data_IF_434694479619
#
_entry.id   IF_434694479619
#
_cell.length_a   1.000
_cell.length_b   1.000
_cell.length_c   1.000
_cell.angle_alpha   90.00
_cell.angle_beta   90.00
_cell.angle_gamma   90.00
#
_symmetry.space_group_name_H-M   'P 1'
#
loop_
_entity.id
_entity.type
_entity.pdbx_description
1 polymer ?
#
# COMPACT_ATOMS: atom_id res chain seq x y z
N UNK A 1 -26.57 20.62 -4.64
CA UNK A 1 -26.22 20.13 -3.27
C UNK A 1 -25.45 18.46 -3.93
N UNK A 2 -24.33 17.92 -3.19
CA UNK A 2 -24.03 16.89 -3.49
C UNK A 2 -23.99 15.46 -2.37
N UNK A 3 -24.22 14.40 -2.92
CA UNK A 3 -24.48 13.73 -2.16
C UNK A 3 -23.59 12.15 -1.80
N UNK A 4 -22.82 11.97 -1.25
CA UNK A 4 -21.44 11.11 -1.05
C UNK A 4 -22.19 9.96 -0.17
N UNK A 5 -22.29 8.81 -0.79
CA UNK A 5 -21.91 7.46 -0.34
C UNK A 5 -21.17 6.76 0.36
N UNK A 6 -21.51 6.91 1.61
CA UNK A 6 -20.38 6.45 2.51
C UNK A 6 -19.10 7.34 2.98
N UNK A 7 -18.65 7.05 3.96
CA UNK A 7 -17.23 7.75 4.68
C UNK A 7 -16.32 7.11 4.67
N UNK A 8 -15.66 6.67 3.71
CA UNK A 8 -14.43 5.80 3.08
C UNK A 8 -13.43 6.65 2.54
N UNK A 9 -12.16 6.84 2.91
CA UNK A 9 -11.45 7.68 1.80
C UNK A 9 -11.37 8.21 0.65
N UNK A 10 -12.18 7.32 0.00
CA UNK A 10 -12.72 7.70 -1.62
C UNK A 10 -13.30 9.28 -1.38
N UNK A 11 -14.32 9.02 -0.36
CA UNK A 11 -15.55 9.67 -0.39
C UNK A 11 -15.18 11.29 0.49
N UNK A 12 -14.33 10.95 1.38
CA UNK A 12 -13.65 11.62 2.24
C UNK A 12 -13.07 13.08 1.51
N UNK A 13 -11.68 12.26 0.64
CA UNK A 13 -11.48 13.28 -0.68
C UNK A 13 -12.06 14.14 -1.42
N UNK A 14 -12.93 13.12 -1.99
CA UNK A 14 -13.78 13.59 -2.34
C UNK A 14 -14.33 15.10 -2.43
N UNK A 15 -15.09 14.49 -1.18
CA UNK A 15 -15.69 16.02 -0.39
C UNK A 15 -14.33 17.14 -0.10
N UNK A 16 -13.16 17.33 0.59
CA UNK A 16 -12.44 17.70 0.06
C UNK A 16 -11.86 18.65 -0.67
N UNK A 17 -11.79 17.39 -2.27
CA UNK A 17 -11.54 18.57 -3.32
C UNK A 17 -12.59 18.95 -4.04
N UNK A 18 -13.62 18.61 -3.83
CA UNK A 18 -15.02 19.60 -4.23
C UNK A 18 -15.21 20.87 -3.17
N UNK A 19 -14.50 21.11 -1.70
CA UNK A 19 -14.60 22.27 -1.43
C UNK A 19 -13.43 23.37 -1.85
N UNK A 20 -12.11 22.59 -1.90
CA UNK A 20 -11.08 23.32 -2.15
C UNK A 20 -10.65 23.53 -3.37
N UNK A 21 -10.96 22.62 -4.12
CA UNK A 21 -10.53 22.91 -5.93
C UNK A 21 -12.03 23.19 -6.45
N UNK A 22 -13.29 22.57 -6.38
CA UNK A 22 -14.06 22.97 -6.50
C UNK A 22 -15.05 24.03 -5.88
N UNK A 23 -14.26 24.61 -5.07
CA UNK A 23 -14.56 26.07 -4.60
C UNK A 23 -16.83 25.25 -3.96
N UNK A 24 -16.76 24.44 -3.76
CA UNK A 24 -18.31 24.02 -3.36
C UNK A 24 -18.36 24.08 -1.87
N UNK A 25 -19.50 25.20 -1.56
CA UNK A 25 -19.97 25.30 -0.08
C UNK A 25 -19.86 24.19 0.83
N UNK A 26 -19.49 23.57 2.02
CA UNK A 26 -19.56 22.54 2.59
C UNK A 26 -20.96 21.82 2.61
N UNK A 27 -22.02 23.44 3.07
CA UNK A 27 -23.43 23.11 3.30
C UNK A 27 -24.18 21.91 2.26
N UNK A 28 -23.50 22.72 0.93
CA UNK A 28 -24.16 21.63 -0.17
C UNK A 28 -23.82 20.07 -0.40
N UNK A 29 -23.04 19.85 0.77
CA UNK A 29 -22.01 18.65 0.27
C UNK A 29 -22.83 17.55 1.53
N UNK A 30 -23.06 16.39 1.49
CA UNK A 30 -24.30 15.79 2.28
C UNK A 30 -22.94 14.05 1.91
N UNK A 31 -22.62 13.78 3.34
CA UNK A 31 -21.72 12.56 3.37
C UNK A 31 -22.87 11.80 3.99
N UNK A 32 -23.22 10.56 3.36
CA UNK A 32 -24.41 9.35 4.32
C UNK A 32 -23.48 7.86 4.41
N UNK A 33 -22.98 8.19 5.63
CA UNK A 33 -22.65 7.22 6.55
C UNK A 33 -23.69 5.98 6.90
N UNK A 34 -23.23 4.76 6.86
CA UNK A 34 -24.41 3.94 7.89
C UNK A 34 -23.93 3.45 9.22
N UNK A 35 -22.36 3.09 9.13
CA UNK A 35 -21.50 3.38 10.33
C UNK A 35 -21.44 4.50 11.36
N UNK A 36 -21.49 3.85 12.50
CA UNK A 36 -21.42 5.27 13.67
C UNK A 36 -19.61 5.68 13.66
N UNK A 37 -18.48 5.36 13.12
CA UNK A 37 -17.20 6.07 12.65
C UNK A 37 -17.17 6.33 11.46
N UNK A 38 -16.83 7.51 10.78
CA UNK A 38 -16.47 7.67 9.74
C UNK A 38 -14.80 6.78 9.33
N UNK A 39 -14.58 6.48 8.32
CA UNK A 39 -13.37 6.14 7.45
C UNK A 39 -13.01 5.06 6.84
N UNK A 40 -14.34 4.29 6.80
CA UNK A 40 -14.63 3.00 6.24
C UNK A 40 -13.71 1.86 6.23
N UNK A 41 -12.82 1.03 5.62
CA UNK A 41 -11.84 0.10 6.15
C UNK A 41 -10.83 0.67 6.51
N UNK A 42 -10.69 1.94 6.69
CA UNK A 42 -9.21 2.60 7.37
C UNK A 42 -9.99 3.74 9.05
N UNK A 43 -11.27 3.12 9.13
CA UNK A 43 -11.39 3.27 10.55
C UNK A 43 -10.56 2.84 11.58
N UNK A 44 -10.11 3.17 12.49
CA UNK A 44 -9.19 2.65 13.51
C UNK A 44 -9.93 3.09 15.38
N UNK A 45 -10.02 2.40 15.89
CA UNK A 45 -10.42 2.43 17.50
C UNK A 45 -9.15 2.68 18.62
N UNK A 46 -9.79 3.81 19.29
CA UNK A 46 -8.82 4.10 20.75
C UNK A 46 -8.74 3.34 21.91
N UNK A 47 -8.21 2.72 22.69
CA UNK A 47 -8.73 2.06 23.95
C UNK A 47 -7.99 2.23 25.04
N UNK A 48 -8.65 3.06 26.05
CA UNK A 48 -7.63 3.53 27.23
C UNK A 48 -6.63 2.77 27.72
N UNK A 49 -6.66 1.54 27.40
CA UNK A 49 -5.50 0.81 28.18
C UNK A 49 -4.74 0.13 27.44
N UNK A 50 -5.45 0.05 25.97
CA UNK A 50 -4.53 -1.01 24.83
C UNK A 50 -4.08 0.03 24.04
N UNK A 51 -4.06 1.26 23.88
CA UNK A 51 -3.84 2.27 22.69
C UNK A 51 -4.94 1.66 21.44
N UNK A 52 -4.34 2.24 20.04
CA UNK A 52 -4.87 2.43 19.01
C UNK A 52 -4.76 0.84 17.85
N UNK A 53 -6.15 0.36 17.65
CA UNK A 53 -6.02 -0.55 16.96
C UNK A 53 -6.76 -0.14 15.80
N UNK A 54 -6.53 -1.18 14.86
CA UNK A 54 -6.44 -0.92 13.40
C UNK A 54 -6.64 -2.07 12.57
N UNK A 55 -7.23 -2.30 11.73
CA UNK A 55 -7.59 -3.10 10.68
C UNK A 55 -6.30 -3.06 9.52
N UNK A 56 -5.22 -4.22 9.19
CA UNK A 56 -4.15 -4.25 8.34
C UNK A 56 -3.28 -3.74 9.05
N UNK A 57 -1.98 -3.43 7.86
CA UNK A 57 -0.89 -2.55 7.82
C UNK A 57 -1.61 -1.58 6.99
N UNK A 58 -0.60 -0.27 7.67
CA UNK A 58 -1.46 1.26 6.19
C UNK A 58 0.03 2.03 5.97
N UNK A 59 0.72 1.46 4.83
CA UNK A 59 1.60 1.89 4.61
C UNK A 59 1.62 2.44 3.17
N UNK A 60 2.06 3.72 3.55
CA UNK A 60 2.16 4.30 2.10
C UNK A 60 3.12 4.37 1.12
N UNK A 61 3.12 4.66 -0.07
CA UNK A 61 4.32 5.02 -1.30
C UNK A 61 4.78 6.66 -1.66
N UNK A 62 5.64 6.88 -1.97
CA UNK A 62 6.12 8.05 -2.56
C UNK A 62 5.25 8.41 -3.42
N UNK A 63 4.86 7.39 -4.18
CA UNK A 63 4.35 8.00 -5.85
C UNK A 63 2.71 8.11 -5.23
N UNK A 64 1.99 8.30 -4.19
CA UNK A 64 0.51 8.14 -3.67
C UNK A 64 0.23 9.46 -3.86
N UNK A 65 0.72 10.61 -4.83
CA UNK A 65 0.47 11.89 -5.35
C UNK A 65 -0.93 12.28 -4.79
N UNK A 66 -1.79 12.04 -4.80
CA UNK A 66 -3.45 12.44 -4.78
C UNK A 66 -3.26 12.52 -3.80
N UNK A 67 -2.63 11.65 -2.62
CA UNK A 67 -2.93 11.36 -1.47
C UNK A 67 -2.24 12.43 -0.44
N UNK A 68 -0.48 13.03 -1.05
CA UNK A 68 0.00 13.65 -0.42
C UNK A 68 -0.39 15.13 -1.19
N UNK A 69 -0.97 15.12 -1.91
CA UNK A 69 -1.72 16.71 -2.13
C UNK A 69 -2.64 17.28 -1.04
N UNK A 70 -3.46 15.96 -0.83
CA UNK A 70 -4.31 15.91 -0.22
C UNK A 70 -4.41 16.27 1.64
N UNK A 71 -3.05 15.61 1.88
CA UNK A 71 -2.49 15.72 3.09
C UNK A 71 -1.76 17.19 3.47
N UNK A 72 -1.32 17.72 2.50
CA UNK A 72 -0.96 18.95 2.77
C UNK A 72 -2.23 19.82 2.78
N UNK A 73 -3.67 20.02 2.41
CA UNK A 73 -4.14 20.38 2.70
C UNK A 73 -5.17 20.23 4.05
N UNK A 74 -4.92 19.72 4.76
CA UNK A 74 -5.25 18.89 5.98
C UNK A 74 -4.61 19.38 7.45
N UNK A 75 -4.97 19.88 8.21
CA UNK A 75 -4.56 20.24 8.77
C UNK A 75 -4.64 19.12 10.32
N UNK A 76 -2.67 19.42 10.82
CA UNK A 76 -2.61 18.33 11.74
C UNK A 76 -3.56 18.71 13.07
N UNK A 77 -3.80 17.49 13.55
CA UNK A 77 -4.89 17.69 14.76
C UNK A 77 -3.79 17.22 16.34
N UNK A 78 -2.59 16.90 16.22
CA UNK A 78 -1.68 16.96 17.26
C UNK A 78 -0.46 18.34 17.29
N UNK A 79 -0.40 18.52 16.18
CA UNK A 79 0.49 19.64 16.22
C UNK A 79 -0.23 21.16 15.40
N UNK A 80 -0.35 22.09 15.99
CA UNK A 80 -0.80 23.31 15.52
C UNK A 80 -0.19 24.23 14.48
N UNK A 81 -0.32 24.32 13.52
CA UNK A 81 -0.01 25.42 12.34
C UNK A 81 0.96 24.30 11.00
N UNK A 82 0.87 22.75 11.39
CA UNK A 82 1.42 22.07 10.79
C UNK A 82 0.04 21.28 9.70
N UNK A 83 0.83 21.17 8.76
CA UNK A 83 -0.24 19.82 7.54
C UNK A 83 -0.49 18.21 8.35
N UNK A 84 -1.06 17.35 7.99
CA UNK A 84 -1.06 16.30 8.10
C UNK A 84 0.06 15.42 7.40
N UNK A 85 0.68 16.31 6.30
CA UNK A 85 2.03 15.76 5.00
C UNK A 85 3.01 16.04 6.34
N UNK A 86 3.03 17.25 7.02
CA UNK A 86 4.35 17.53 7.55
C UNK A 86 4.82 16.81 8.75
N UNK A 87 3.75 16.57 9.25
CA UNK A 87 3.55 15.58 10.47
C UNK A 87 4.27 14.32 10.57
N UNK A 88 3.94 13.58 9.05
CA UNK A 88 3.98 12.55 8.18
C UNK A 88 5.17 12.06 8.10
N UNK A 89 5.80 13.47 7.38
CA UNK A 89 7.47 13.35 7.44
C UNK A 89 8.32 13.37 8.28
N UNK A 90 7.71 14.15 9.39
CA UNK A 90 8.77 14.37 10.64
C UNK A 90 8.70 13.24 11.20
N UNK A 91 7.78 12.83 11.12
CA UNK A 91 7.60 11.39 12.38
C UNK A 91 8.75 10.56 11.77
N UNK A 92 8.70 10.35 10.03
CA UNK A 92 9.26 9.06 9.68
C UNK A 92 10.53 9.41 9.65
N UNK A 93 11.32 10.73 9.53
CA UNK A 93 12.42 11.78 9.83
C UNK A 93 13.32 10.94 10.93
N UNK A 94 12.12 10.67 12.09
CA UNK A 94 12.81 10.74 13.52
C UNK A 94 13.01 9.18 13.50
N UNK A 95 12.01 8.46 13.16
CA UNK A 95 11.62 6.90 12.97
C UNK A 95 11.66 6.35 11.68
N UNK A 96 12.70 6.20 11.14
CA UNK A 96 13.06 5.72 9.39
C UNK A 96 12.74 4.11 9.65
N UNK A 97 11.96 3.88 8.97
CA UNK A 97 11.71 2.34 8.85
C UNK A 97 12.30 1.52 7.97
N UNK A 98 13.53 0.84 8.46
CA UNK A 98 14.73 -0.02 8.06
C UNK A 98 14.64 -1.32 8.67
N UNK A 99 13.54 -1.44 8.66
CA UNK A 99 13.17 -3.04 8.90
C UNK A 99 13.56 -4.38 7.63
N UNK A 100 14.44 -4.97 7.94
CA UNK A 100 14.50 -5.79 6.98
C UNK A 100 13.32 -6.81 7.09
N UNK A 101 13.13 -7.10 5.92
CA UNK A 101 11.87 -8.14 5.99
C UNK A 101 12.28 -9.71 6.47
N UNK A 102 11.39 -10.13 6.63
CA UNK A 102 11.84 -11.33 7.46
C UNK A 102 10.38 -12.11 7.16
N UNK A 103 10.88 -13.36 6.77
CA UNK A 103 9.64 -14.83 6.52
C UNK A 103 9.78 -15.64 7.30
N UNK A 104 8.86 -16.03 7.58
CA UNK A 104 8.76 -17.40 8.41
C UNK A 104 7.94 -19.00 7.94
N UNK A 105 8.52 -20.24 7.83
CA UNK A 105 7.91 -20.62 7.31
C UNK A 105 7.26 -22.06 8.53
N UNK A 106 7.15 -23.15 8.35
CA UNK A 106 7.23 -24.13 9.21
C UNK A 106 6.22 -23.85 10.62
N UNK A 107 5.36 -22.99 10.14
CA UNK A 107 4.52 -22.12 11.57
C UNK A 107 5.19 -21.36 12.46
N UNK A 108 6.27 -20.38 11.39
CA UNK A 108 6.57 -19.60 12.51
C UNK A 108 8.18 -19.67 12.46
N UNK A 109 8.83 -20.70 11.89
CA UNK A 109 10.19 -21.13 12.07
C UNK A 109 10.93 -19.94 11.13
N UNK A 110 11.88 -19.39 11.44
CA UNK A 110 12.42 -18.00 10.52
C UNK A 110 13.24 -19.01 9.07
N UNK A 111 12.95 -18.37 8.11
CA UNK A 111 12.99 -18.80 6.65
C UNK A 111 14.37 -18.65 6.44
N UNK A 112 14.91 -18.06 6.98
CA UNK A 112 16.48 -17.50 7.06
C UNK A 112 16.71 -16.57 5.05
N UNK A 113 16.01 -16.44 5.21
CA UNK A 113 16.02 -15.33 3.44
C UNK A 113 17.26 -14.06 3.64
N UNK A 114 17.68 -13.34 5.14
CA UNK A 114 18.24 -12.98 4.71
C UNK A 114 18.39 -11.57 3.95
N UNK A 115 17.38 -10.66 3.78
CA UNK A 115 16.81 -10.31 2.52
C UNK A 115 17.01 -10.53 1.21
N UNK A 116 17.69 -11.61 0.93
CA UNK A 116 17.49 -12.15 -0.27
C UNK A 116 16.82 -12.80 -1.07
N UNK A 117 16.74 -12.60 -2.32
CA UNK A 117 15.43 -12.47 -3.13
C UNK A 117 15.83 -13.87 -3.28
N UNK A 118 16.84 -15.12 -3.68
CA UNK A 118 17.23 -16.19 -4.34
C UNK A 118 16.31 -16.82 -5.56
N UNK A 119 16.46 -15.42 -6.43
CA UNK A 119 16.27 -15.79 -7.86
C UNK A 119 17.06 -16.46 -8.05
N UNK A 120 17.48 -17.65 -9.07
CA UNK A 120 18.25 -18.12 -10.34
C UNK A 120 18.25 -17.07 -11.49
N UNK A 121 18.87 -16.94 -12.16
CA UNK A 121 19.12 -16.11 -13.56
C UNK A 121 17.91 -16.44 -14.32
N UNK A 122 17.81 -17.91 -14.30
CA UNK A 122 16.19 -18.23 -14.98
C UNK A 122 14.84 -17.57 -14.50
N UNK A 123 14.57 -17.48 -13.43
CA UNK A 123 13.59 -16.72 -12.50
C UNK A 123 13.92 -15.23 -12.55
N UNK A 124 14.73 -14.53 -12.57
CA UNK A 124 15.18 -13.46 -12.78
C UNK A 124 14.95 -12.74 -14.07
N UNK A 125 15.00 -13.61 -15.34
CA UNK A 125 15.00 -13.79 -16.83
C UNK A 125 13.16 -13.59 -17.18
N UNK A 126 12.53 -14.43 -15.95
CA UNK A 126 11.04 -14.65 -16.22
C UNK A 126 10.62 -13.41 -15.70
N UNK A 127 10.99 -12.37 -14.35
CA UNK A 127 10.48 -11.64 -14.29
C UNK A 127 10.81 -10.76 -14.72
N UNK A 128 11.45 -10.58 -16.11
CA UNK A 128 12.03 -9.49 -16.78
C UNK A 128 11.54 -9.21 -17.82
N UNK A 129 10.65 -10.78 -18.15
CA UNK A 129 9.98 -10.94 -19.85
C UNK A 129 8.34 -10.55 -19.04
N UNK A 130 8.35 -10.80 -17.78
CA UNK A 130 6.57 -10.28 -17.22
C UNK A 130 6.99 -8.92 -17.59
N UNK A 131 7.91 -7.91 -17.01
CA UNK A 131 7.90 -6.58 -17.20
C UNK A 131 7.69 -6.00 -18.89
N UNK A 132 8.23 -7.21 -19.20
CA UNK A 132 8.22 -6.15 -20.89
C UNK A 132 7.15 -6.76 -21.70
N UNK A 133 6.61 -8.10 -21.47
CA UNK A 133 5.22 -8.36 -22.28
C UNK A 133 4.61 -7.34 -22.43
N UNK A 134 3.65 -7.28 -23.40
CA UNK A 134 2.77 -5.99 -23.30
C UNK A 134 1.64 -6.54 -22.47
N UNK A 135 0.58 -5.41 -21.92
CA UNK A 135 -0.40 -5.55 -21.23
C UNK A 135 -1.35 -6.72 -21.99
N UNK A 136 -2.05 -6.43 -23.07
CA UNK A 136 -2.89 -7.23 -23.92
C UNK A 136 -2.73 -8.41 -23.75
N UNK A 137 -1.24 -8.77 -24.02
CA UNK A 137 -1.22 -10.48 -24.06
C UNK A 137 -1.05 -10.93 -22.59
N UNK A 138 -1.53 -10.46 -21.35
CA UNK A 138 -1.39 -10.93 -20.08
C UNK A 138 -2.84 -10.85 -19.51
N UNK A 139 -3.77 -10.32 -20.52
CA UNK A 139 -5.35 -9.96 -20.08
C UNK A 139 -6.10 -11.45 -19.33
N UNK A 140 -5.45 -12.35 -19.93
CA UNK A 140 -6.11 -14.21 -19.36
C UNK A 140 -5.13 -14.88 -19.11
N UNK A 141 -3.97 -14.51 -18.59
CA UNK A 141 -2.69 -14.67 -17.97
C UNK A 141 -2.85 -14.99 -16.50
N UNK A 142 -3.24 -16.35 -16.13
CA UNK A 142 -2.73 -16.15 -14.73
C UNK A 142 -0.99 -16.23 -14.29
N UNK A 143 -0.67 -16.38 -13.14
CA UNK A 143 1.22 -16.33 -12.62
C UNK A 143 1.01 -17.44 -12.93
N UNK A 144 0.78 -18.58 -12.79
CA UNK A 144 1.32 -19.86 -12.95
C UNK A 144 1.45 -20.32 -14.24
N UNK A 145 0.83 -19.26 -15.36
CA UNK A 145 1.03 -19.60 -16.74
C UNK A 145 2.01 -18.91 -17.57
N UNK A 146 2.85 -18.09 -16.31
CA UNK A 146 3.92 -17.15 -17.18
C UNK A 146 5.26 -17.47 -16.35
N UNK A 147 5.25 -18.41 -15.01
CA UNK A 147 6.32 -18.49 -14.23
C UNK A 147 6.50 -19.84 -14.61
N UNK A 148 7.89 -20.77 -14.00
CA UNK A 148 8.14 -21.98 -13.69
C UNK A 148 8.40 -22.25 -12.30
N UNK A 149 8.24 -23.21 -11.62
CA UNK A 149 8.30 -23.87 -10.27
C UNK A 149 9.47 -23.01 -9.33
N UNK A 150 10.19 -22.58 -10.28
CA UNK A 150 11.77 -22.24 -9.64
C UNK A 150 11.32 -20.52 -9.22
N UNK A 151 10.57 -19.94 -9.84
CA UNK A 151 10.42 -18.69 -8.94
C UNK A 151 9.32 -19.18 -7.98
N UNK A 152 8.10 -20.18 -7.77
CA UNK A 152 7.24 -19.97 -6.81
C UNK A 152 8.42 -20.71 -5.67
N UNK A 153 9.39 -21.48 -5.52
CA UNK A 153 10.64 -21.89 -4.69
C UNK A 153 11.33 -20.61 -4.22
N UNK A 154 11.54 -19.48 -5.05
CA UNK A 154 12.27 -18.65 -4.49
C UNK A 154 11.82 -17.92 -2.94
N UNK A 155 12.63 -16.89 -2.41
CA UNK A 155 12.78 -15.80 -1.85
C UNK A 155 11.79 -14.96 -2.48
N UNK A 156 11.79 -14.53 -3.16
CA UNK A 156 11.36 -13.26 -3.85
C UNK A 156 9.64 -13.48 -4.32
N UNK A 157 9.04 -14.82 -4.12
CA UNK A 157 7.79 -15.11 -4.63
C UNK A 157 7.06 -15.46 -3.36
N UNK A 158 7.78 -15.73 -1.87
CA UNK A 158 7.22 -16.13 -0.34
C UNK A 158 7.03 -14.52 0.33
N UNK A 159 7.79 -13.57 -0.30
CA UNK A 159 8.05 -12.12 0.16
C UNK A 159 6.69 -11.37 -0.29
N UNK A 160 6.42 -11.74 -1.76
CA UNK A 160 5.19 -11.22 -2.96
C UNK A 160 3.68 -11.54 -2.39
N UNK A 161 4.15 -13.20 -2.26
CA UNK A 161 2.98 -13.71 -1.79
C UNK A 161 2.55 -13.29 0.10
N UNK A 162 3.43 -13.05 0.70
CA UNK A 162 2.73 -12.65 2.13
C UNK A 162 2.81 -11.17 1.90
N UNK A 163 3.35 -10.12 1.22
CA UNK A 163 3.29 -8.66 1.17
C UNK A 163 1.82 -8.40 0.18
N UNK A 164 1.75 -8.99 -0.66
CA UNK A 164 0.61 -8.21 -1.50
C UNK A 164 -0.41 -9.36 -1.69
N UNK A 165 -0.66 -10.48 -0.54
CA UNK A 165 -1.45 -11.51 -0.86
C UNK A 165 -1.83 -11.61 -2.10
N UNK A 166 -0.75 -12.42 -3.10
CA UNK A 166 -0.53 -12.90 -4.21
C UNK A 166 -1.07 -14.23 -4.05
N UNK A 167 -1.21 -14.70 -5.22
CA UNK A 167 -1.67 -16.42 -5.21
C UNK A 167 -1.43 -17.04 -6.94
N UNK A 168 -0.77 -17.90 -7.06
CA UNK A 168 -0.60 -18.25 -8.17
C UNK A 168 -1.53 -18.53 -8.95
N UNK A 169 -2.77 -18.29 -8.78
CA UNK A 169 -4.34 -18.27 -9.73
C UNK A 169 -4.48 -16.94 -10.00
N UNK A 170 -3.70 -16.05 -9.21
CA UNK A 170 -4.01 -14.54 -9.43
C UNK A 170 -3.39 -13.88 -10.85
N UNK A 171 -3.70 -12.99 -11.09
CA UNK A 171 -3.77 -11.88 -12.41
C UNK A 171 -2.26 -11.91 -12.63
N UNK A 172 -2.01 -11.95 -14.03
CA UNK A 172 0.26 -12.10 -14.08
C UNK A 172 -0.17 -10.60 -14.51
N UNK A 173 -1.22 -10.26 -15.56
CA UNK A 173 -0.96 -8.65 -15.43
C UNK A 173 -1.31 -7.17 -13.94
N UNK A 174 -2.16 -8.56 -13.16
CA UNK A 174 -1.46 -7.74 -11.68
C UNK A 174 -0.74 -7.33 -11.13
N UNK A 175 0.17 -8.63 -10.94
CA UNK A 175 1.12 -8.76 -10.50
C UNK A 175 2.74 -8.11 -11.23
N UNK A 176 1.73 -7.55 -12.96
CA UNK A 176 3.23 -6.85 -13.46
C UNK A 176 3.07 -5.19 -13.15
N UNK A 177 1.72 -4.73 -13.27
CA UNK A 177 1.24 -3.60 -12.73
C UNK A 177 1.91 -3.13 -11.39
N UNK A 178 1.51 -4.19 -10.39
CA UNK A 178 2.29 -4.23 -8.34
C UNK A 178 3.82 -3.92 -9.16
N UNK A 179 4.19 -4.80 -9.86
CA UNK A 179 6.03 -5.06 -10.00
C UNK A 179 6.16 -3.35 -10.48
N UNK A 180 5.87 -2.95 -11.87
CA UNK A 180 6.28 -1.68 -12.35
C UNK A 180 6.07 -0.47 -11.12
N UNK A 181 5.01 -0.52 -10.22
CA UNK A 181 4.61 0.65 -9.10
C UNK A 181 5.74 0.14 -7.91
N UNK A 182 6.45 -0.82 -7.91
CA UNK A 182 7.56 -1.10 -6.84
C UNK A 182 9.14 -1.30 -7.42
N UNK A 183 9.24 -1.17 -8.53
CA UNK A 183 10.09 -1.20 -8.84
C UNK A 183 11.32 -0.35 -8.87
N UNK A 184 11.18 0.78 -8.37
CA UNK A 184 12.02 1.74 -7.54
C UNK A 184 12.31 1.28 -6.11
N UNK A 185 11.82 0.66 -5.97
CA UNK A 185 12.10 -0.11 -4.24
C UNK A 185 13.03 -1.25 -4.44
N UNK A 186 13.16 -1.84 -5.32
CA UNK A 186 13.57 -3.10 -5.53
C UNK A 186 15.06 -3.04 -5.53
N UNK A 187 15.89 -2.05 -5.34
CA UNK A 187 17.39 -1.97 -5.27
C UNK A 187 17.45 -2.12 -3.56
N UNK A 188 16.55 -1.63 -2.94
CA UNK A 188 16.06 -1.95 -1.31
C UNK A 188 15.10 -2.09 -1.03
N UNK A 189 14.94 -3.58 -1.63
CA UNK A 189 13.82 -4.58 -0.56
C UNK A 189 14.28 -5.02 0.72
N UNK A 190 15.33 -4.67 1.35
CA UNK A 190 15.65 -4.14 2.83
C UNK A 190 14.79 -2.71 3.84
N UNK A 191 15.21 -1.81 2.30
CA UNK A 191 14.55 -0.39 2.81
C UNK A 191 13.26 -0.45 1.91
N UNK A 192 11.98 -0.93 2.49
CA UNK A 192 10.73 -0.72 1.95
C UNK A 192 10.94 0.62 2.87
N UNK A 193 10.89 1.63 2.31
CA UNK A 193 10.63 2.72 2.94
C UNK A 193 9.33 3.40 2.97
N UNK A 194 8.98 2.29 3.29
CA UNK A 194 6.97 2.34 3.58
C UNK A 194 6.83 3.28 4.54
N UNK A 195 6.45 4.77 4.03
CA UNK A 195 6.13 5.35 5.20
C UNK A 195 4.92 4.56 6.20
N UNK A 196 5.08 5.02 7.12
CA UNK A 196 3.94 4.08 8.40
C UNK A 196 3.01 5.52 8.86
N UNK A 197 1.69 5.00 9.15
CA UNK A 197 0.93 5.77 9.98
C UNK A 197 0.74 4.70 10.71
N UNK A 198 0.68 5.36 11.96
CA UNK A 198 0.75 5.19 13.25
C UNK A 198 -0.56 5.96 13.43
#
# INVERSE_FOLDING_TARGET
LQYLVGSGLAALTAACYLVRDGQMKGEHIHILEKDPIPGGACDGYCYDDLGYVMRGGREMDNHFECMWDLFRSIPSIETEGISVLDEYYWLNKRDPNYSLMRATENRGQDAHTDGKFGLSDKGALEIMKLFFTPDEQLYNKRIDQVFDEEVFSSNFWLYWRTMFAFENWHSALEMKLYIKRFIHHVGGLPDFSALRFT
#
